data_IF_055735346298
#
_entry.id   IF_055735346298
#
_cell.length_a   1.000
_cell.length_b   1.000
_cell.length_c   1.000
_cell.angle_alpha   90.00
_cell.angle_beta   90.00
_cell.angle_gamma   90.00
#
_symmetry.space_group_name_H-M   'P 1'
#
loop_
_entity.id
_entity.type
_entity.pdbx_description
1 polymer ?
#
# COMPACT_ATOMS: atom_id res chain seq x y z
N UNK A 1 15.78 -16.50 -7.13
CA UNK A 1 15.04 -14.62 -6.58
C UNK A 1 13.86 -15.15 -6.15
N UNK A 2 13.76 -15.12 -4.81
CA UNK A 2 12.07 -14.29 -4.57
C UNK A 2 11.62 -13.53 -5.08
N UNK A 3 10.92 -13.22 -6.33
CA UNK A 3 10.08 -12.16 -6.52
C UNK A 3 9.04 -11.82 -5.89
N UNK A 4 9.59 -10.74 -4.93
CA UNK A 4 8.09 -10.70 -4.12
C UNK A 4 7.05 -9.42 -5.30
N UNK A 5 5.83 -9.78 -5.31
CA UNK A 5 5.02 -9.64 -6.17
C UNK A 5 4.58 -7.67 -5.97
N UNK A 6 5.46 -6.90 -5.15
CA UNK A 6 5.79 -5.79 -4.92
C UNK A 6 6.86 -4.97 -4.40
N UNK A 7 7.43 -3.72 -4.30
CA UNK A 7 8.01 -3.25 -3.85
C UNK A 7 7.87 -2.22 -2.61
N UNK A 8 9.09 -2.17 -1.82
CA UNK A 8 9.11 -0.85 -0.70
C UNK A 8 10.04 -0.03 -1.35
N UNK A 9 10.04 1.01 -1.20
CA UNK A 9 10.77 2.49 -1.13
C UNK A 9 10.39 3.49 -0.36
N UNK A 10 12.02 3.51 0.46
CA UNK A 10 11.73 5.01 1.43
C UNK A 10 12.52 5.85 0.61
N UNK A 11 11.33 7.36 0.75
CA UNK A 11 12.01 8.18 0.19
C UNK A 11 11.89 9.33 1.68
N UNK A 12 13.78 9.22 1.61
CA UNK A 12 13.89 10.32 2.93
C UNK A 12 13.61 11.72 2.55
N UNK A 13 13.52 12.41 1.39
CA UNK A 13 13.14 13.95 0.40
C UNK A 13 11.62 14.12 1.19
N UNK A 14 10.73 13.19 1.15
CA UNK A 14 9.61 13.87 1.38
C UNK A 14 9.23 12.95 2.42
N UNK A 15 9.78 12.31 3.38
CA UNK A 15 9.59 11.70 4.56
C UNK A 15 8.75 10.65 4.60
N UNK A 16 8.62 9.87 3.30
CA UNK A 16 7.25 8.65 3.08
C UNK A 16 7.81 7.12 2.42
N UNK A 17 7.53 6.53 2.73
CA UNK A 17 7.06 5.04 2.36
C UNK A 17 6.33 4.93 1.42
N UNK A 18 7.33 4.38 0.13
CA UNK A 18 6.12 3.83 -1.04
C UNK A 18 6.18 2.44 -1.27
N UNK A 19 4.94 1.44 -1.57
CA UNK A 19 4.26 0.59 -1.79
C UNK A 19 4.05 0.58 -2.92
N UNK A 20 4.93 -0.21 -4.21
CA UNK A 20 4.43 -0.14 -5.53
C UNK A 20 3.78 -1.88 -5.61
N UNK A 21 2.70 -2.08 -6.35
CA UNK A 21 2.43 -3.47 -6.96
C UNK A 21 2.83 -3.39 -8.05
N UNK A 22 2.83 -4.66 -9.16
CA UNK A 22 2.54 -4.75 -10.24
C UNK A 22 2.02 -5.94 -10.20
N UNK A 23 1.12 -5.91 -11.59
CA UNK A 23 0.94 -7.54 -12.02
C UNK A 23 -0.65 -7.80 -11.51
N UNK A 24 -1.07 -8.75 -10.82
CA UNK A 24 -1.95 -9.66 -10.29
C UNK A 24 -1.66 -9.36 -8.85
N UNK A 25 -2.36 -8.97 -8.22
CA UNK A 25 -2.69 -8.53 -6.77
C UNK A 25 -4.15 -9.09 -5.78
N UNK A 26 -3.90 -10.34 -5.02
CA UNK A 26 -4.48 -10.81 -4.17
C UNK A 26 -4.34 -10.19 -2.98
N UNK A 27 -5.80 -11.02 -2.09
CA UNK A 27 -5.86 -10.14 -0.62
C UNK A 27 -4.60 -10.58 0.23
N UNK A 28 -3.97 -12.01 -0.06
CA UNK A 28 -2.88 -12.44 0.76
C UNK A 28 -1.89 -11.47 0.55
N UNK A 29 -1.35 -10.68 -1.12
CA UNK A 29 -0.56 -10.00 -1.12
C UNK A 29 -0.23 -8.81 -0.60
N UNK A 30 -2.02 -8.02 -0.23
CA UNK A 30 -2.57 -6.90 0.00
C UNK A 30 -2.00 -7.27 1.52
N UNK A 31 -2.28 -8.17 1.95
CA UNK A 31 -2.49 -8.43 3.46
C UNK A 31 -0.89 -8.39 3.68
N UNK A 32 0.10 -8.85 2.54
CA UNK A 32 1.40 -8.91 3.32
C UNK A 32 2.25 -7.85 3.04
N UNK A 33 1.41 -7.37 1.83
CA UNK A 33 2.49 -5.81 1.77
C UNK A 33 1.97 -4.97 2.64
N UNK A 34 0.80 -5.18 3.10
CA UNK A 34 0.26 -4.16 4.16
C UNK A 34 1.34 -3.78 5.02
N UNK A 35 1.71 -5.32 5.81
CA UNK A 35 2.33 -5.49 7.04
C UNK A 35 3.79 -4.29 7.02
N UNK A 36 4.52 -5.02 5.47
CA UNK A 36 5.88 -4.03 5.21
C UNK A 36 5.35 -3.11 5.17
N UNK A 37 4.91 -2.34 4.44
CA UNK A 37 4.43 -0.92 4.15
C UNK A 37 4.58 -0.40 5.82
N UNK A 38 3.50 -1.00 6.60
CA UNK A 38 3.45 -0.29 7.90
C UNK A 38 4.59 -0.44 9.04
N UNK A 39 5.43 -1.78 8.71
CA UNK A 39 6.74 -1.58 9.31
C UNK A 39 7.70 -1.17 9.01
N UNK A 40 7.71 -0.97 7.58
CA UNK A 40 8.85 -0.24 7.07
C UNK A 40 8.48 1.69 7.56
N UNK A 41 7.65 2.34 7.51
CA UNK A 41 7.05 3.59 7.78
C UNK A 41 7.42 3.71 9.50
N UNK A 42 7.09 2.77 10.23
CA UNK A 42 7.27 2.75 11.76
C UNK A 42 8.75 2.64 11.75
N UNK A 43 9.63 2.14 10.81
CA UNK A 43 10.91 1.86 11.30
C UNK A 43 12.16 3.14 10.74
N UNK A 44 11.78 4.09 9.67
CA UNK A 44 11.89 4.95 9.12
C UNK A 44 11.22 6.05 9.93
N UNK A 45 10.11 5.88 10.63
CA UNK A 45 9.43 7.05 11.41
C UNK A 45 8.84 8.31 10.13
N UNK A 46 8.51 7.69 9.07
CA UNK A 46 8.04 8.23 7.66
C UNK A 46 6.91 8.58 8.42
N UNK A 47 6.19 10.46 8.03
CA UNK A 47 4.79 10.52 7.99
C UNK A 47 4.51 10.95 6.92
N UNK A 48 4.97 10.07 5.71
CA UNK A 48 4.21 9.55 4.87
C UNK A 48 3.97 8.02 4.11
N UNK A 49 2.78 8.02 4.09
CA UNK A 49 3.10 6.38 3.24
C UNK A 49 2.11 6.53 1.74
N UNK A 50 2.34 5.59 1.14
CA UNK A 50 2.05 5.95 -0.48
C UNK A 50 2.06 4.64 -0.84
N UNK A 51 0.49 4.00 -1.78
CA UNK A 51 0.41 2.88 -2.24
C UNK A 51 0.08 3.17 -3.54
N UNK A 52 1.01 2.79 -4.62
CA UNK A 52 0.78 2.62 -5.68
C UNK A 52 0.63 1.44 -6.47
N UNK A 53 -0.69 1.43 -7.47
CA UNK A 53 -1.27 0.28 -7.68
C UNK A 53 -1.69 0.77 -9.56
N UNK A 54 -0.87 1.47 -10.24
CA UNK A 54 -1.15 2.03 -11.81
C UNK A 54 -0.76 1.13 -12.24
N UNK A 55 0.10 -0.15 -12.25
CA UNK A 55 0.07 -1.22 -12.93
C UNK A 55 0.11 -2.40 -11.95
N UNK A 56 -1.14 -2.27 -11.62
CA UNK A 56 -1.60 -3.09 -10.64
C UNK A 56 -2.59 -3.97 -11.44
N UNK A 57 -3.40 -5.43 -11.16
CA UNK A 57 -4.43 -5.80 -11.27
C UNK A 57 -5.38 -6.53 -10.04
N UNK A 58 -6.07 -5.52 -9.16
CA UNK A 58 -6.64 -6.28 -8.41
C UNK A 58 -7.85 -7.49 -8.25
N UNK A 59 -7.55 -8.54 -7.33
CA UNK A 59 -8.35 -9.65 -7.59
C UNK A 59 -9.02 -9.84 -6.10
N UNK A 60 -8.65 -9.21 -5.22
CA UNK A 60 -9.30 -8.94 -4.17
C UNK A 60 -10.62 -8.32 -3.94
N UNK A 61 -11.72 -8.78 -3.35
CA UNK A 61 -12.85 -7.96 -3.47
C UNK A 61 -13.48 -7.22 -2.35
N UNK A 62 -14.03 -6.28 -2.95
CA UNK A 62 -13.66 -4.64 -2.05
C UNK A 62 -13.57 -4.92 -0.44
N UNK A 63 -14.82 -5.79 0.21
CA UNK A 63 -14.71 -5.67 1.49
C UNK A 63 -13.40 -6.21 2.15
N UNK A 64 -13.21 -7.11 1.49
CA UNK A 64 -11.65 -7.37 2.12
C UNK A 64 -10.34 -6.30 1.63
N UNK A 65 -10.41 -5.36 0.85
CA UNK A 65 -9.77 -4.09 0.35
C UNK A 65 -9.97 -3.58 1.45
N UNK A 66 -11.05 -2.78 1.90
CA UNK A 66 -11.69 -2.47 3.08
C UNK A 66 -11.16 -2.61 4.34
N UNK A 67 -10.90 -3.45 4.72
CA UNK A 67 -10.58 -4.07 6.10
C UNK A 67 -8.83 -4.26 6.19
N UNK A 68 -8.45 -4.75 4.85
CA UNK A 68 -7.15 -4.48 4.64
C UNK A 68 -6.50 -2.91 5.12
N UNK A 69 -7.06 -1.61 4.32
CA UNK A 69 -6.74 -0.32 4.35
C UNK A 69 -6.91 0.41 5.88
N UNK A 70 -8.15 -0.39 6.64
CA UNK A 70 -8.38 -0.29 7.45
C UNK A 70 -7.42 -0.63 8.74
N UNK A 71 -6.75 -1.81 8.66
CA UNK A 71 -5.54 -2.14 9.60
C UNK A 71 -4.52 -2.04 9.48
N UNK A 72 -3.96 -1.04 7.91
CA UNK A 72 -2.89 -0.82 7.55
C UNK A 72 -3.00 0.86 8.55
N UNK A 73 -4.25 1.32 8.33
CA UNK A 73 -4.07 3.01 9.30
C UNK A 73 -4.39 2.68 9.99
N UNK A 74 -4.74 1.93 11.21
CA UNK A 74 -4.92 1.46 12.97
C UNK A 74 -2.95 1.00 12.87
N UNK A 75 -2.42 0.09 11.92
CA UNK A 75 -0.78 0.26 12.05
C UNK A 75 0.32 1.79 11.93
N UNK A 76 -0.44 2.63 11.55
CA UNK A 76 0.56 3.92 11.65
C UNK A 76 0.37 4.97 12.09
N UNK A 77 1.14 5.52 12.59
CA UNK A 77 1.88 6.36 13.40
C UNK A 77 0.72 7.52 13.63
N UNK A 78 0.23 8.37 14.48
CA UNK A 78 -0.73 9.38 14.49
C UNK A 78 -0.40 10.70 13.70
N UNK A 79 -1.04 10.89 12.43
CA UNK A 79 -0.99 11.87 12.13
C UNK A 79 -0.06 11.75 10.39
N UNK A 80 0.13 10.51 10.48
CA UNK A 80 0.54 9.98 9.13
C UNK A 80 -0.08 9.74 8.02
N UNK A 81 0.12 10.12 7.29
CA UNK A 81 -0.93 10.53 5.77
C UNK A 81 -0.78 9.74 4.16
N UNK A 82 -1.83 8.77 4.47
CA UNK A 82 -1.91 8.09 3.53
C UNK A 82 -2.49 8.30 2.28
N UNK A 83 -1.04 7.87 1.13
CA UNK A 83 -2.03 8.27 -0.18
C UNK A 83 -2.08 7.33 -1.34
N UNK A 84 -2.74 7.43 -2.49
CA UNK A 84 -3.10 6.05 -3.16
C UNK A 84 -2.91 6.64 -4.42
N UNK A 85 -1.96 5.71 -5.41
CA UNK A 85 -2.11 6.13 -6.48
C UNK A 85 -2.79 5.01 -7.36
N UNK A 86 -3.91 5.13 -8.34
CA UNK A 86 -4.53 4.30 -9.13
C UNK A 86 -4.71 4.69 -10.68
N UNK A 87 -5.20 4.29 -11.26
CA UNK A 87 -5.57 4.28 -12.68
C UNK A 87 -6.99 5.26 -12.54
N UNK A 88 -7.69 6.05 -13.55
CA UNK A 88 -8.44 6.63 -13.34
C UNK A 88 -9.94 5.45 -13.18
N UNK A 89 -9.98 4.80 -14.38
CA UNK A 89 -10.69 3.90 -14.16
C UNK A 89 -11.11 3.17 -12.88
N UNK A 90 -10.19 2.62 -11.73
CA UNK A 90 -10.29 2.26 -11.22
C UNK A 90 -10.36 3.14 -9.82
N UNK A 91 -10.25 4.16 -9.85
CA UNK A 91 -11.61 5.59 -9.29
C UNK A 91 -13.04 5.58 -9.32
N UNK A 92 -13.64 5.45 -10.79
CA UNK A 92 -14.79 4.90 -10.89
C UNK A 92 -15.91 4.07 -10.10
N UNK A 93 -15.95 4.78 -8.55
CA UNK A 93 -17.50 3.89 -8.00
C UNK A 93 -18.55 3.97 -8.54
N UNK A 94 -19.19 3.36 -8.97
CA UNK A 94 -21.11 3.40 -8.93
C UNK A 94 -21.69 4.30 -8.05
#
# INVERSE_FOLDING_TARGET
MNFLPYTILHDPEYDAVALIHTGQVSAAEIRASRIDLAESVLQNRCRGAMINILDAHIEAEPPEIVDHVHALIAGLTDGTRLAFVSREIDQIGV
#
